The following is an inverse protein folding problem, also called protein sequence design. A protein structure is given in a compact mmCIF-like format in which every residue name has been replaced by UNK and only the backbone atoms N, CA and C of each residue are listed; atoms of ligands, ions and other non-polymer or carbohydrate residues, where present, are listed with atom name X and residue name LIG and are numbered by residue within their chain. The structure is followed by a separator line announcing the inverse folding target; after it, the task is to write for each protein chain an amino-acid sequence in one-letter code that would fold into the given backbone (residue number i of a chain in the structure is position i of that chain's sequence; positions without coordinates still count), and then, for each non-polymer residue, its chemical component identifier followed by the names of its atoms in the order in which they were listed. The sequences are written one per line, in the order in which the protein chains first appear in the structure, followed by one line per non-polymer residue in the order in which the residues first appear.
data_IF_419753408374
#
_entry.id   IF_419753408374
#
_cell.length_a   1.000
_cell.length_b   1.000
_cell.length_c   1.000
_cell.angle_alpha   90.00
_cell.angle_beta   90.00
_cell.angle_gamma   90.00
#
_symmetry.space_group_name_H-M   'P 1'
#
loop_
_entity.id
_entity.type
_entity.pdbx_description
1 polymer ?
#
# COMPACT_ATOMS: atom_id res chain seq x y z
N UNK A 1 27.31 -7.01 30.88
CA UNK A 1 25.62 -6.00 30.64
C UNK A 1 25.60 -5.37 28.98
N UNK A 2 25.09 -6.06 27.70
CA UNK A 2 26.03 -5.37 26.78
C UNK A 2 24.83 -4.55 26.60
N UNK A 3 25.35 -3.45 26.75
CA UNK A 3 24.71 -2.24 26.38
C UNK A 3 24.98 -2.06 24.70
N UNK A 4 25.53 -2.57 23.94
CA UNK A 4 25.56 -2.82 22.15
C UNK A 4 24.89 -2.86 21.54
N UNK A 5 23.79 -3.78 22.24
CA UNK A 5 22.72 -5.01 21.44
C UNK A 5 21.76 -4.00 21.68
N UNK A 6 21.21 -2.99 22.55
CA UNK A 6 20.08 -2.26 22.71
C UNK A 6 20.28 -1.10 21.62
N UNK A 7 21.53 -0.24 21.07
CA UNK A 7 21.44 0.42 20.35
C UNK A 7 21.26 0.22 18.84
N UNK A 8 20.88 -1.14 18.04
CA UNK A 8 20.94 -1.90 17.23
C UNK A 8 19.82 -1.30 16.82
N UNK A 9 18.87 -2.17 17.96
CA UNK A 9 17.18 -2.10 17.71
C UNK A 9 16.60 -1.11 18.15
N UNK A 10 17.19 0.33 18.62
CA UNK A 10 17.00 1.63 18.28
C UNK A 10 16.59 2.56 17.16
N UNK A 11 17.79 1.60 16.20
CA UNK A 11 18.22 2.48 14.51
C UNK A 11 16.99 1.40 14.06
N UNK A 12 16.89 0.16 14.20
CA UNK A 12 16.45 -0.63 13.26
C UNK A 12 14.51 -0.18 14.30
N UNK A 13 14.58 0.32 14.74
CA UNK A 13 12.94 0.94 15.23
C UNK A 13 12.56 2.16 14.52
N UNK A 14 13.40 3.26 14.53
CA UNK A 14 13.83 4.35 13.90
C UNK A 14 13.30 4.37 12.38
N UNK A 15 14.43 2.82 12.22
CA UNK A 15 14.20 3.17 10.46
C UNK A 15 12.47 2.54 10.35
N UNK A 16 11.99 1.62 10.91
CA UNK A 16 10.56 0.90 10.75
C UNK A 16 9.61 1.98 11.06
N UNK A 17 9.94 3.34 11.95
CA UNK A 17 9.05 4.36 11.75
C UNK A 17 9.09 5.26 10.33
N UNK A 18 10.01 5.62 10.29
CA UNK A 18 10.46 6.33 8.77
C UNK A 18 9.97 6.01 7.54
N UNK A 19 9.86 4.21 7.73
CA UNK A 19 9.47 3.45 6.30
C UNK A 19 8.20 3.13 6.96
N UNK A 20 7.21 3.21 7.66
CA UNK A 20 5.86 2.75 8.10
C UNK A 20 4.69 3.30 7.25
N UNK A 21 4.52 2.85 6.42
CA UNK A 21 3.30 3.38 5.27
C UNK A 21 2.07 2.95 5.74
N UNK A 22 1.58 2.17 7.01
CA UNK A 22 0.69 2.11 7.86
C UNK A 22 0.36 2.55 8.69
N UNK A 23 -0.96 2.95 8.95
CA UNK A 23 -1.70 3.14 10.38
C UNK A 23 -2.38 4.99 10.05
N UNK A 24 -1.18 5.59 10.51
CA UNK A 24 -0.98 7.12 10.61
C UNK A 24 -1.36 7.49 9.62
N UNK A 25 -0.79 7.81 8.50
CA UNK A 25 -0.46 8.19 6.75
C UNK A 25 -1.53 7.57 6.25
N UNK A 26 -2.29 6.30 6.28
CA UNK A 26 -2.90 6.38 5.61
C UNK A 26 -4.48 6.72 6.63
N UNK A 27 -4.83 6.68 7.83
CA UNK A 27 -5.92 7.54 8.13
C UNK A 27 -5.96 8.67 7.88
N UNK A 28 -5.48 9.49 7.96
CA UNK A 28 -4.69 10.68 7.28
C UNK A 28 -5.16 10.86 5.77
N UNK A 29 -4.32 10.22 4.99
CA UNK A 29 -4.95 10.24 3.42
C UNK A 29 -6.71 10.06 3.03
N UNK A 30 -7.09 9.06 3.39
CA UNK A 30 -8.58 8.38 3.91
C UNK A 30 -9.39 9.41 4.46
N UNK A 31 -8.63 10.76 5.09
CA UNK A 31 -9.98 11.28 6.12
C UNK A 31 -9.84 12.66 5.35
N UNK A 32 -8.13 13.01 4.98
CA UNK A 32 -8.34 13.92 3.45
C UNK A 32 -9.22 14.07 2.28
N UNK A 33 -9.04 12.65 1.63
CA UNK A 33 -9.35 12.24 0.67
C UNK A 33 -11.14 12.53 0.56
N UNK A 34 -11.73 11.92 1.58
CA UNK A 34 -13.58 12.31 2.48
C UNK A 34 -13.40 13.60 2.62
N UNK A 35 -12.97 14.54 2.53
CA UNK A 35 -13.12 15.74 2.90
C UNK A 35 -12.94 16.94 1.74
N UNK A 36 -12.51 16.26 0.50
CA UNK A 36 -12.62 16.85 -0.78
C UNK A 36 -13.69 15.68 -1.88
N UNK A 37 -14.63 15.15 -1.25
CA UNK A 37 -15.88 13.73 -1.77
C UNK A 37 -14.88 12.78 -2.84
N UNK A 38 -13.35 12.95 -2.87
CA UNK A 38 -12.68 11.76 -3.43
C UNK A 38 -12.68 9.87 -2.73
N UNK A 39 -13.14 9.01 -3.70
CA UNK A 39 -12.73 7.72 -2.68
C UNK A 39 -11.34 7.26 -2.79
N UNK A 40 -11.28 6.92 -1.69
CA UNK A 40 -9.89 6.34 -1.25
C UNK A 40 -10.20 4.83 -1.06
N UNK A 41 -9.17 4.24 -2.07
CA UNK A 41 -8.72 2.75 -1.73
C UNK A 41 -7.49 2.36 -1.55
N UNK A 42 -6.93 1.87 -0.84
CA UNK A 42 -6.01 0.74 0.20
C UNK A 42 -6.07 -0.26 -0.29
N UNK A 43 -5.00 -1.31 -1.17
CA UNK A 43 -4.83 -2.55 -0.93
C UNK A 43 -3.56 -3.13 -0.70
N UNK A 44 -3.63 -3.37 0.86
CA UNK A 44 -2.50 -3.90 1.40
C UNK A 44 -2.77 -5.72 2.16
N UNK A 45 -2.85 -6.20 1.89
CA UNK A 45 -2.83 -7.93 1.60
C UNK A 45 -1.73 -8.08 3.55
N UNK A 46 -2.52 -8.72 4.17
CA UNK A 46 -2.08 -9.10 5.66
C UNK A 46 -1.32 -10.48 5.24
N UNK A 47 0.09 -10.07 5.17
CA UNK A 47 0.80 -11.33 5.16
C UNK A 47 1.19 -11.93 6.59
N UNK A 48 0.64 -13.44 6.52
CA UNK A 48 0.97 -14.53 7.87
C UNK A 48 2.39 -14.24 8.33
N UNK A 49 3.73 -13.73 7.69
CA UNK A 49 5.03 -14.08 8.18
C UNK A 49 5.83 -12.56 7.30
N UNK A 50 7.04 -12.07 8.45
CA UNK A 50 7.66 -10.83 7.62
C UNK A 50 8.29 -11.77 6.65
N UNK A 51 8.77 -10.72 5.41
CA UNK A 51 9.49 -10.65 4.22
C UNK A 51 10.70 -9.93 4.14
N UNK A 52 11.97 -10.20 4.07
CA UNK A 52 12.98 -9.23 3.87
C UNK A 52 13.17 -8.79 2.75
N UNK A 53 13.27 -7.02 2.56
CA UNK A 53 13.42 -6.89 1.61
C UNK A 53 13.98 -7.33 -0.02
N UNK A 54 15.59 -8.22 0.76
CA UNK A 54 16.04 -8.33 -0.50
C UNK A 54 15.98 -10.01 -0.49
N UNK A 55 15.08 -10.56 0.21
CA UNK A 55 14.46 -11.98 0.24
C UNK A 55 14.55 -12.40 -1.63
N UNK A 56 15.51 -13.48 -2.07
CA UNK A 56 15.51 -14.41 -3.33
C UNK A 56 15.03 -15.32 -2.81
N UNK A 57 14.39 -15.54 -2.29
CA UNK A 57 13.98 -17.43 -1.94
C UNK A 57 12.94 -17.63 -2.72
N UNK A 58 12.91 -18.63 -3.36
CA UNK A 58 11.41 -18.69 -4.15
C UNK A 58 9.99 -19.02 -3.21
N UNK A 59 10.68 -19.77 -2.48
CA UNK A 59 9.17 -20.77 -1.57
C UNK A 59 8.72 -18.98 -1.08
N UNK A 60 9.69 -18.26 -0.88
CA UNK A 60 8.77 -17.10 0.34
C UNK A 60 7.83 -16.23 -0.59
N UNK A 61 8.75 -16.29 -2.02
CA UNK A 61 8.29 -15.35 -3.03
C UNK A 61 6.50 -15.87 -3.59
N UNK A 62 6.67 -17.40 -3.38
CA UNK A 62 5.57 -17.91 -3.55
C UNK A 62 4.54 -18.16 -2.74
N UNK A 63 5.08 -17.83 -1.53
CA UNK A 63 4.02 -17.73 0.05
C UNK A 63 2.93 -16.76 -0.13
N UNK A 64 3.74 -15.13 -0.48
CA UNK A 64 4.01 -14.16 -0.62
C UNK A 64 2.66 -14.03 -1.49
N UNK A 65 3.17 -14.43 -3.05
CA UNK A 65 2.27 -14.39 -4.15
C UNK A 65 0.47 -15.04 -3.78
N UNK A 66 0.80 -15.92 -2.78
CA UNK A 66 -0.33 -16.76 -2.89
C UNK A 66 -1.15 -16.23 -1.65
N UNK A 67 -0.86 -15.64 -0.55
CA UNK A 67 -1.56 -14.99 0.44
C UNK A 67 -2.05 -13.61 -0.09
N UNK A 68 -1.52 -12.99 -1.11
CA UNK A 68 -1.57 -11.72 -2.02
C UNK A 68 -3.01 -12.08 -2.89
N UNK A 69 -2.95 -13.25 -3.38
CA UNK A 69 -4.08 -14.13 -4.82
C UNK A 69 -5.33 -13.62 -3.72
N UNK A 70 -4.77 -14.80 -2.38
CA UNK A 70 -6.02 -14.79 -1.73
C UNK A 70 -6.79 -13.66 -1.07
N UNK A 71 -5.97 -12.77 -0.79
CA UNK A 71 -6.63 -11.51 -0.36
C UNK A 71 -7.16 -10.58 -1.91
N UNK A 72 -7.32 -10.54 -2.78
CA UNK A 72 -7.25 -10.38 -3.97
C UNK A 72 -8.82 -10.70 -4.11
N UNK A 73 -9.06 -11.91 -4.05
CA UNK A 73 -10.24 -12.72 -4.58
C UNK A 73 -11.14 -12.82 -3.97
N UNK A 74 -10.97 -12.66 -1.98
CA UNK A 74 -11.43 -12.48 -1.18
C UNK A 74 -12.09 -11.31 -0.40
N UNK A 75 -10.78 -10.69 0.15
CA UNK A 75 -11.26 -8.98 0.72
C UNK A 75 -11.53 -7.69 -0.13
N UNK A 76 -10.38 -8.07 -0.88
CA UNK A 76 -10.15 -6.84 -2.24
C UNK A 76 -11.08 -6.83 -3.49
N UNK A 77 -11.83 -8.24 -3.36
CA UNK A 77 -12.54 -8.14 -5.09
C UNK A 77 -13.75 -6.75 -5.23
N UNK A 78 -14.40 -6.50 -3.93
CA UNK A 78 -15.58 -5.72 -3.99
C UNK A 78 -14.87 -4.34 -4.60
N UNK A 79 -13.87 -3.58 -3.95
CA UNK A 79 -13.13 -2.20 -3.95
C UNK A 79 -12.78 -2.24 -5.04
N UNK A 80 -11.86 -3.39 -5.59
CA UNK A 80 -11.22 -3.55 -6.96
C UNK A 80 -12.05 -2.85 -8.13
N UNK A 81 -13.92 -3.81 -7.88
CA UNK A 81 -14.64 -3.99 -8.91
C UNK A 81 -14.81 -2.33 -8.91
N UNK A 82 -15.17 -1.58 -7.49
CA UNK A 82 -15.42 -0.35 -7.19
C UNK A 82 -14.59 1.17 -7.97
N UNK A 83 -13.20 0.62 -7.78
CA UNK A 83 -12.56 1.33 -8.46
C UNK A 83 -12.31 0.77 -9.91
N UNK A 84 -12.76 -0.27 -10.43
CA UNK A 84 -12.37 -0.14 -11.74
C UNK A 84 -14.02 0.36 -12.11
N UNK A 85 -14.95 0.44 -12.03
CA UNK A 85 -16.14 1.21 -12.44
C UNK A 85 -15.81 2.84 -12.79
N UNK A 86 -15.32 3.22 -11.30
CA UNK A 86 -14.55 4.69 -11.04
C UNK A 86 -14.07 4.98 -12.42
N UNK A 87 -13.25 4.20 -12.32
CA UNK A 87 -11.93 4.72 -13.82
C UNK A 87 -12.65 4.65 -15.28
N UNK A 88 -13.54 3.92 -15.17
CA UNK A 88 -13.94 3.53 -16.38
C UNK A 88 -15.38 4.44 -16.66
N UNK A 89 -15.82 4.94 -15.73
CA UNK A 89 -16.77 6.30 -15.75
C UNK A 89 -16.22 7.94 -15.91
N UNK A 90 -15.03 7.63 -15.52
CA UNK A 90 -14.04 9.06 -15.70
C UNK A 90 -14.12 9.94 -16.81
N UNK A 91 -14.48 10.67 -17.74
CA UNK A 91 -14.10 11.29 -18.79
C UNK A 91 -13.39 11.68 -19.55
N UNK A 92 -12.67 10.82 -20.65
CA UNK A 92 -12.10 10.65 -21.63
C UNK A 92 -11.09 12.25 -21.50
N UNK A 93 -11.53 13.17 -21.51
CA UNK A 93 -11.32 14.33 -21.94
C UNK A 93 -10.44 15.11 -20.60
N UNK A 94 -10.99 14.48 -19.64
CA UNK A 94 -10.69 15.71 -18.25
C UNK A 94 -9.13 14.69 -18.05
N UNK A 95 -8.94 13.77 -18.56
CA UNK A 95 -7.89 12.43 -18.21
C UNK A 95 -6.57 13.14 -19.32
N UNK A 96 -6.98 13.34 -20.67
CA UNK A 96 -5.97 13.89 -21.31
C UNK A 96 -5.58 15.43 -21.16
N UNK A 97 -6.55 15.87 -20.24
CA UNK A 97 -6.37 17.41 -20.23
C UNK A 97 -5.19 16.89 -18.80
N UNK A 98 -5.07 16.68 -17.76
CA UNK A 98 -4.49 15.94 -16.45
C UNK A 98 -2.65 15.87 -17.27
N UNK A 99 -2.98 14.82 -18.18
CA UNK A 99 -1.76 14.05 -18.68
C UNK A 99 -1.31 14.87 -19.65
N UNK A 100 -1.68 16.15 -20.25
CA UNK A 100 -1.25 17.72 -21.04
C UNK A 100 -0.47 18.60 -19.98
N UNK A 101 -1.27 18.71 -18.75
CA UNK A 101 -0.83 19.48 -17.84
C UNK A 101 0.12 19.14 -16.92
N UNK A 102 0.98 18.34 -16.71
CA UNK A 102 1.85 17.23 -16.08
C UNK A 102 3.18 17.71 -17.46
N UNK A 103 2.71 17.65 -18.54
CA UNK A 103 4.11 17.66 -19.69
C UNK A 103 4.30 19.16 -20.23
N UNK A 104 4.13 20.10 -19.29
CA UNK A 104 4.43 21.59 -19.64
C UNK A 104 5.18 21.93 -18.19
#
# INVERSE_FOLDING_TARGET
MNIFGKGKNLITLFMYQCTSSHAVSVGQAREWAHSLGIPYFRFSPRLTRAYDLDSVAAEGIFDFWFETEVYLRTQARQEIVKLCRLLKSMPKAEVQKYMQSKSS
#
